data_IF_398292747054
#
_entry.id   IF_398292747054
#
_cell.length_a   1.000
_cell.length_b   1.000
_cell.length_c   1.000
_cell.angle_alpha   90.00
_cell.angle_beta   90.00
_cell.angle_gamma   90.00
#
_symmetry.space_group_name_H-M   'P 1'
#
loop_
_entity.id
_entity.type
_entity.pdbx_description
1 polymer ?
#
# COMPACT_ATOMS: atom_id res chain seq x y z
N UNK A 1 -65.99 -18.02 42.71
CA UNK A 1 -66.05 -18.74 41.01
C UNK A 1 -65.20 -17.95 40.75
N UNK A 2 -63.33 -18.15 40.48
CA UNK A 2 -62.25 -17.26 40.07
C UNK A 2 -62.00 -17.56 38.85
N UNK A 3 -62.51 -17.31 37.91
CA UNK A 3 -61.98 -17.43 36.72
C UNK A 3 -60.38 -16.56 36.90
N UNK A 4 -59.30 -17.90 36.01
CA UNK A 4 -58.00 -17.68 36.22
C UNK A 4 -58.23 -17.36 34.23
N UNK A 5 -57.48 -16.26 33.75
CA UNK A 5 -57.48 -16.07 32.17
C UNK A 5 -55.94 -16.63 31.96
N UNK A 6 -55.51 -17.71 31.49
CA UNK A 6 -54.15 -17.91 31.45
C UNK A 6 -53.53 -16.87 29.97
N UNK A 7 -52.90 -16.06 29.48
CA UNK A 7 -52.67 -15.46 28.92
C UNK A 7 -51.92 -16.14 27.75
N UNK A 8 -51.82 -16.66 27.19
CA UNK A 8 -51.10 -17.46 26.09
C UNK A 8 -49.72 -16.44 25.31
N UNK A 9 -48.66 -16.13 25.32
CA UNK A 9 -48.07 -15.53 24.84
C UNK A 9 -47.40 -16.52 24.01
N UNK A 10 -47.57 -16.59 22.46
CA UNK A 10 -47.34 -16.80 21.08
C UNK A 10 -46.31 -15.83 21.03
N UNK A 11 -44.89 -16.18 21.76
CA UNK A 11 -43.34 -15.90 20.78
C UNK A 11 -43.28 -16.38 19.45
N UNK A 12 -43.78 -15.51 18.60
CA UNK A 12 -42.95 -15.75 17.02
C UNK A 12 -41.53 -15.26 16.95
N UNK A 13 -41.28 -16.44 17.29
CA UNK A 13 -39.33 -16.50 16.85
C UNK A 13 -39.69 -15.96 15.17
N UNK A 14 -39.26 -14.99 14.67
CA UNK A 14 -38.92 -14.76 13.20
C UNK A 14 -37.19 -15.09 13.67
N UNK A 15 -37.44 -15.84 12.19
CA UNK A 15 -36.20 -16.78 11.90
C UNK A 15 -35.28 -15.53 11.27
N UNK A 16 -34.49 -15.47 12.27
CA UNK A 16 -33.08 -14.71 11.92
C UNK A 16 -32.49 -15.50 10.45
N UNK A 17 -33.11 -14.76 9.32
CA UNK A 17 -32.54 -15.83 8.40
C UNK A 17 -30.94 -15.35 8.15
N UNK A 18 -29.87 -16.83 8.05
CA UNK A 18 -28.83 -16.66 7.61
C UNK A 18 -28.64 -15.90 6.38
N UNK A 19 -28.34 -14.45 6.97
CA UNK A 19 -27.81 -13.24 5.87
C UNK A 19 -26.59 -13.67 5.11
N UNK A 20 -25.93 -14.52 5.45
CA UNK A 20 -24.44 -14.50 4.45
C UNK A 20 -24.44 -15.75 3.82
N UNK A 21 -25.45 -16.75 4.10
CA UNK A 21 -25.66 -17.70 2.82
C UNK A 21 -26.92 -17.43 1.85
N UNK A 22 -27.63 -16.64 2.18
CA UNK A 22 -28.42 -16.27 1.07
C UNK A 22 -28.04 -15.18 -0.01
N UNK A 23 -26.67 -14.15 0.97
CA UNK A 23 -25.60 -13.59 -0.03
C UNK A 23 -24.92 -14.34 -0.60
N UNK A 24 -24.37 -15.38 -0.52
CA UNK A 24 -23.28 -16.29 -1.24
C UNK A 24 -23.91 -16.92 -2.70
N UNK A 25 -25.55 -17.61 -2.08
CA UNK A 25 -25.67 -18.29 -3.05
C UNK A 25 -26.36 -17.86 -4.07
N UNK A 26 -27.10 -16.15 -3.90
CA UNK A 26 -27.12 -15.35 -4.83
C UNK A 26 -26.33 -14.74 -5.59
N UNK A 27 -25.17 -14.45 -5.71
CA UNK A 27 -24.68 -13.82 -6.49
C UNK A 27 -23.25 -14.55 -6.63
N UNK A 28 -23.11 -16.21 -6.74
CA UNK A 28 -22.19 -16.74 -6.92
C UNK A 28 -21.77 -16.78 -8.20
N UNK A 29 -22.27 -16.73 -8.67
CA UNK A 29 -22.58 -16.86 -10.45
C UNK A 29 -21.77 -15.38 -10.97
N UNK A 30 -21.42 -14.40 -10.39
CA UNK A 30 -20.56 -13.53 -10.82
C UNK A 30 -19.76 -13.76 -10.10
N UNK A 31 -18.75 -14.59 -9.77
CA UNK A 31 -17.66 -14.25 -9.01
C UNK A 31 -16.47 -15.34 -9.58
N UNK A 32 -15.50 -15.14 -9.61
CA UNK A 32 -14.45 -15.66 -10.33
C UNK A 32 -13.16 -15.97 -9.27
N UNK A 33 -12.41 -16.80 -9.71
CA UNK A 33 -11.16 -16.81 -9.09
C UNK A 33 -10.07 -17.01 -10.32
N UNK A 34 -8.80 -16.01 -10.07
CA UNK A 34 -7.94 -15.79 -11.33
C UNK A 34 -6.79 -16.63 -10.84
N UNK A 35 -6.31 -17.22 -11.61
CA UNK A 35 -5.16 -17.89 -11.56
C UNK A 35 -4.08 -17.66 -12.60
N UNK A 36 -2.95 -17.17 -11.97
CA UNK A 36 -1.60 -17.01 -12.31
C UNK A 36 -1.00 -18.52 -12.84
N UNK A 37 -0.57 -18.13 -14.05
CA UNK A 37 0.42 -19.57 -14.40
C UNK A 37 1.54 -19.56 -15.13
N UNK A 38 2.34 -20.30 -14.37
CA UNK A 38 3.66 -20.51 -15.73
C UNK A 38 3.55 -20.60 -16.97
N UNK A 39 3.54 -19.89 -18.06
CA UNK A 39 3.63 -20.30 -19.15
C UNK A 39 3.92 -21.61 -20.29
N UNK A 40 5.45 -22.06 -19.44
CA UNK A 40 6.16 -23.37 -20.00
C UNK A 40 5.62 -24.26 -18.96
N UNK A 41 4.74 -24.54 -17.83
CA UNK A 41 4.99 -25.57 -17.40
C UNK A 41 3.45 -25.88 -17.34
N UNK A 42 2.88 -24.65 -16.92
CA UNK A 42 1.38 -24.81 -16.38
C UNK A 42 1.33 -24.69 -15.45
N UNK A 43 2.03 -24.75 -14.48
CA UNK A 43 1.78 -24.66 -12.88
C UNK A 43 1.39 -23.45 -12.72
N UNK A 44 0.63 -23.73 -11.20
CA UNK A 44 -0.07 -22.53 -10.67
C UNK A 44 1.14 -21.32 -9.88
N UNK A 45 1.11 -20.06 -10.23
CA UNK A 45 2.42 -19.49 -10.03
C UNK A 45 1.53 -18.48 -8.89
N UNK A 46 0.45 -17.58 -8.96
CA UNK A 46 -0.76 -17.39 -8.13
C UNK A 46 -1.77 -16.96 -7.88
N UNK A 47 -2.85 -16.44 -7.67
CA UNK A 47 -4.17 -16.71 -7.41
C UNK A 47 -4.73 -15.72 -6.41
N UNK A 48 -6.00 -15.35 -7.26
CA UNK A 48 -6.70 -14.08 -6.99
C UNK A 48 -8.13 -14.26 -6.86
N UNK A 49 -9.12 -13.42 -6.66
CA UNK A 49 -10.13 -13.30 -6.55
C UNK A 49 -10.35 -12.54 -7.55
N UNK A 50 -11.80 -12.52 -8.27
CA UNK A 50 -12.61 -10.82 -9.46
C UNK A 50 -14.03 -11.38 -9.31
N UNK A 51 -14.59 -10.58 -10.25
CA UNK A 51 -16.28 -10.49 -10.18
C UNK A 51 -16.59 -10.06 -11.62
N UNK A 52 -17.59 -10.59 -11.90
CA UNK A 52 -18.00 -9.98 -13.42
C UNK A 52 -18.63 -8.73 -13.36
N UNK A 53 -18.47 -7.65 -14.24
CA UNK A 53 -18.72 -5.86 -13.48
C UNK A 53 -19.45 -5.63 -14.81
N UNK A 54 -19.78 -6.37 -16.06
CA UNK A 54 -20.53 -6.22 -17.24
C UNK A 54 -20.65 -7.44 -17.69
N UNK A 55 -22.03 -7.47 -18.60
CA UNK A 55 -22.25 -8.81 -19.07
C UNK A 55 -21.68 -9.06 -20.57
N UNK A 56 -20.69 -8.15 -20.84
CA UNK A 56 -19.69 -8.53 -22.12
C UNK A 56 -18.99 -8.78 -21.69
N UNK A 57 -18.45 -9.82 -20.53
CA UNK A 57 -16.75 -10.79 -19.65
C UNK A 57 -16.15 -9.69 -18.49
N UNK A 58 -16.24 -8.53 -19.03
CA UNK A 58 -15.51 -7.47 -18.22
C UNK A 58 -15.75 -8.28 -16.81
N UNK A 59 -14.15 -8.30 -15.98
CA UNK A 59 -14.27 -8.57 -14.80
C UNK A 59 -13.32 -7.95 -14.18
N UNK A 60 -13.43 -7.56 -12.61
CA UNK A 60 -12.63 -6.50 -12.13
C UNK A 60 -11.66 -7.85 -10.87
N UNK A 61 -10.46 -7.13 -10.57
CA UNK A 61 -9.47 -7.67 -9.47
C UNK A 61 -8.57 -6.29 -9.04
N UNK A 62 -7.66 -7.36 -8.62
CA UNK A 62 -6.75 -5.98 -8.34
C UNK A 62 -5.43 -6.00 -9.62
N UNK A 63 -4.83 -4.72 -9.59
CA UNK A 63 -3.49 -4.90 -10.18
C UNK A 63 -2.35 -6.08 -9.91
N UNK A 64 -2.31 -5.99 -8.36
CA UNK A 64 -1.11 -6.85 -8.24
C UNK A 64 -1.41 -7.91 -8.31
N UNK A 65 -2.68 -8.61 -8.91
CA UNK A 65 -3.02 -10.03 -8.68
C UNK A 65 -2.53 -10.25 -10.36
N UNK A 66 -2.60 -9.67 -11.29
CA UNK A 66 -2.59 -9.69 -12.81
C UNK A 66 -1.23 -8.99 -12.90
N UNK A 67 -0.03 -8.37 -12.06
CA UNK A 67 0.91 -7.50 -12.71
C UNK A 67 2.21 -8.33 -13.12
N UNK A 68 2.35 -9.48 -12.73
CA UNK A 68 3.23 -11.01 -13.52
C UNK A 68 2.98 -10.81 -14.80
N UNK A 69 1.82 -10.76 -15.64
CA UNK A 69 1.24 -10.40 -17.32
C UNK A 69 1.94 -9.23 -17.81
N UNK A 70 1.89 -8.34 -16.54
CA UNK A 70 2.89 -6.88 -17.26
C UNK A 70 4.45 -6.81 -17.63
N UNK A 71 4.60 -7.30 -16.12
CA UNK A 71 6.11 -7.30 -16.14
C UNK A 71 7.43 -8.66 -16.81
N UNK A 72 6.35 -9.63 -17.22
CA UNK A 72 6.49 -11.14 -17.01
C UNK A 72 5.84 -11.73 -18.49
N UNK A 73 5.41 -11.17 -19.48
CA UNK A 73 4.56 -11.64 -20.19
C UNK A 73 5.08 -12.89 -21.17
N UNK A 74 6.24 -13.35 -20.61
CA UNK A 74 6.79 -14.30 -21.28
C UNK A 74 6.43 -15.36 -20.72
N UNK A 75 6.67 -15.25 -19.10
CA UNK A 75 6.87 -16.08 -18.75
C UNK A 75 5.66 -16.36 -17.76
N UNK A 76 4.69 -15.80 -17.80
CA UNK A 76 2.88 -15.69 -17.06
C UNK A 76 2.09 -16.05 -17.89
N UNK A 77 0.83 -16.70 -17.98
CA UNK A 77 -0.37 -16.34 -18.41
C UNK A 77 -0.92 -16.50 -17.66
N UNK A 78 -2.63 -16.00 -17.34
CA UNK A 78 -4.04 -15.91 -16.81
C UNK A 78 -4.77 -16.58 -17.33
N UNK A 79 -5.81 -16.97 -16.52
CA UNK A 79 -6.89 -18.02 -16.72
C UNK A 79 -8.18 -17.69 -15.20
N UNK A 80 -8.95 -17.57 -15.75
CA UNK A 80 -10.53 -17.38 -15.25
C UNK A 80 -10.63 -18.77 -14.53
N UNK A 81 -11.49 -18.87 -13.50
CA UNK A 81 -12.13 -20.26 -13.18
C UNK A 81 -13.52 -19.77 -12.19
N UNK A 82 -15.06 -20.33 -12.59
CA UNK A 82 -15.82 -19.61 -12.33
C UNK A 82 -16.13 -20.68 -11.38
N UNK A 83 -17.19 -20.56 -10.57
CA UNK A 83 -18.06 -20.92 -9.36
C UNK A 83 -18.23 -22.62 -9.73
N UNK A 84 -18.75 -22.80 -11.04
CA UNK A 84 -19.22 -23.60 -11.90
C UNK A 84 -17.96 -24.89 -12.76
N UNK A 85 -17.48 -24.27 -12.59
CA UNK A 85 -15.64 -24.69 -12.32
C UNK A 85 -15.34 -24.78 -14.33
N UNK A 86 -15.73 -23.72 -15.16
CA UNK A 86 -15.52 -23.30 -16.13
C UNK A 86 -13.97 -22.58 -16.13
N UNK A 87 -13.30 -23.14 -17.24
CA UNK A 87 -11.99 -21.94 -17.69
C UNK A 87 -11.96 -21.31 -19.12
N UNK A 88 -11.19 -20.30 -18.65
CA UNK A 88 -10.73 -19.64 -20.10
C UNK A 88 -9.67 -18.60 -19.69
N UNK A 89 -9.00 -17.82 -21.04
CA UNK A 89 -7.97 -17.37 -21.03
C UNK A 89 -8.44 -15.74 -20.55
N UNK A 90 -7.40 -14.60 -19.77
CA UNK A 90 -7.79 -13.39 -19.04
C UNK A 90 -7.29 -12.84 -20.62
N UNK A 91 -7.55 -11.61 -20.86
CA UNK A 91 -7.35 -10.46 -21.43
C UNK A 91 -6.82 -9.47 -20.82
N UNK A 92 -5.70 -8.55 -20.64
CA UNK A 92 -5.84 -7.61 -19.50
C UNK A 92 -6.28 -6.48 -20.96
N UNK A 93 -7.30 -5.50 -20.13
CA UNK A 93 -8.02 -4.31 -20.78
C UNK A 93 -7.55 -3.19 -20.44
N UNK A 94 -7.50 -2.78 -19.13
CA UNK A 94 -6.88 -1.49 -18.03
C UNK A 94 -6.44 -1.97 -16.92
N UNK A 95 -5.88 -1.01 -16.44
CA UNK A 95 -5.69 -0.94 -15.14
C UNK A 95 -5.30 0.40 -14.72
N UNK A 96 -5.36 0.55 -12.92
CA UNK A 96 -5.65 1.74 -11.78
C UNK A 96 -4.30 0.66 -11.13
N UNK A 97 -2.99 1.13 -11.07
CA UNK A 97 -1.81 0.67 -10.31
C UNK A 97 -1.90 1.32 -8.90
N UNK A 98 -2.28 2.64 -8.90
CA UNK A 98 -2.63 3.62 -7.79
C UNK A 98 -3.31 3.37 -6.56
N UNK A 99 -4.55 2.68 -7.46
CA UNK A 99 -5.35 1.84 -6.70
C UNK A 99 -5.92 0.78 -6.56
N UNK A 100 -4.57 -0.16 -7.26
CA UNK A 100 -4.57 -1.23 -6.96
C UNK A 100 -5.95 -2.05 -7.40
N UNK A 101 -5.90 -1.69 -9.11
CA UNK A 101 -6.71 -2.54 -9.43
C UNK A 101 -7.23 -2.80 -11.06
N UNK A 102 -7.33 -3.76 -11.60
CA UNK A 102 -7.38 -4.01 -13.46
C UNK A 102 -8.89 -4.69 -13.79
N UNK A 103 -8.89 -3.93 -14.70
CA UNK A 103 -9.92 -4.92 -15.36
C UNK A 103 -9.70 -5.84 -16.79
N UNK A 104 -9.92 -7.21 -16.55
CA UNK A 104 -9.84 -8.15 -17.62
C UNK A 104 -10.99 -8.35 -18.01
N UNK A 105 -10.80 -9.40 -19.76
CA UNK A 105 -12.28 -9.71 -19.92
C UNK A 105 -11.67 -11.18 -20.56
N UNK A 106 -12.82 -11.98 -21.08
CA UNK A 106 -12.59 -13.50 -20.88
C UNK A 106 -13.88 -13.42 -21.70
N UNK A 107 -13.54 -14.25 -22.98
CA UNK A 107 -14.28 -15.22 -23.75
C UNK A 107 -15.61 -16.06 -23.38
N UNK A 108 -15.53 -16.28 -21.71
CA UNK A 108 -16.77 -16.72 -21.62
C UNK A 108 -18.12 -16.61 -21.87
N UNK A 109 -19.03 -17.17 -21.94
CA UNK A 109 -20.37 -16.94 -21.85
C UNK A 109 -20.84 -15.54 -21.02
N UNK A 110 -22.11 -15.00 -21.50
CA UNK A 110 -22.19 -13.61 -20.87
C UNK A 110 -23.04 -14.05 -19.59
N UNK A 111 -22.55 -13.25 -18.30
CA UNK A 111 -22.81 -13.89 -17.13
C UNK A 111 -23.13 -12.28 -16.38
N UNK A 112 -24.37 -12.54 -15.43
CA UNK A 112 -25.03 -11.79 -14.48
C UNK A 112 -23.85 -10.46 -14.13
N UNK A 113 -23.68 -9.33 -14.22
CA UNK A 113 -22.48 -8.53 -13.39
C UNK A 113 -23.56 -7.94 -11.92
N UNK A 114 -22.04 -7.86 -11.21
CA UNK A 114 -22.47 -6.67 -10.19
C UNK A 114 -22.88 -5.24 -10.27
N UNK A 115 -23.34 -4.75 -9.62
CA UNK A 115 -22.91 -3.38 -9.69
C UNK A 115 -22.73 -2.30 -8.87
N UNK A 116 -22.08 -1.66 -8.85
CA UNK A 116 -21.14 -0.72 -8.01
C UNK A 116 -22.01 0.44 -7.27
N UNK A 117 -22.26 0.25 -6.03
CA UNK A 117 -22.42 1.15 -5.03
C UNK A 117 -22.34 2.80 -5.35
N UNK A 118 -23.18 3.75 -5.31
CA UNK A 118 -22.59 4.93 -5.92
C UNK A 118 -21.99 6.28 -4.64
N UNK A 119 -22.60 5.84 -3.42
CA UNK A 119 -22.09 6.43 -2.39
C UNK A 119 -21.04 5.58 -1.35
N UNK A 120 -20.96 6.73 -0.44
CA UNK A 120 -20.24 5.43 0.61
C UNK A 120 -21.28 5.31 1.18
N UNK A 121 -21.71 3.71 2.36
CA UNK A 121 -22.54 3.49 3.19
C UNK A 121 -22.46 4.00 4.65
N UNK A 122 -23.14 4.24 5.39
CA UNK A 122 -23.28 4.95 6.85
C UNK A 122 -22.40 3.87 7.60
N UNK A 123 -21.36 4.36 8.19
CA UNK A 123 -20.37 3.39 9.14
C UNK A 123 -21.53 2.80 10.07
N UNK A 124 -21.05 1.37 10.34
CA UNK A 124 -21.40 0.58 11.13
C UNK A 124 -22.26 -0.52 10.29
N UNK A 125 -22.44 -0.34 9.07
CA UNK A 125 -22.67 -0.98 7.63
C UNK A 125 -22.24 -2.31 7.47
N UNK A 126 -23.39 -3.69 7.14
CA UNK A 126 -22.66 -4.57 7.20
C UNK A 126 -22.51 -5.21 6.08
N UNK A 127 -20.80 -5.49 5.79
CA UNK A 127 -20.29 -5.86 4.13
C UNK A 127 -20.25 -7.70 4.13
N UNK A 128 -20.25 -8.09 3.05
CA UNK A 128 -19.90 -9.37 2.70
C UNK A 128 -18.99 -9.58 1.86
N UNK A 129 -17.34 -9.72 2.21
CA UNK A 129 -16.51 -9.93 1.25
C UNK A 129 -16.47 -10.99 1.01
N UNK A 130 -16.39 -11.65 -0.62
CA UNK A 130 -16.52 -12.61 -0.99
C UNK A 130 -14.82 -13.20 -2.30
N UNK A 131 -14.51 -14.02 -1.58
CA UNK A 131 -12.79 -14.61 -2.46
C UNK A 131 -12.71 -15.63 -2.57
N UNK A 132 -11.61 -16.12 -2.59
CA UNK A 132 -11.09 -17.64 -3.38
C UNK A 132 -9.54 -17.71 -2.06
N UNK A 133 -9.74 -17.80 -0.39
CA UNK A 133 -8.70 -17.99 0.00
C UNK A 133 -7.69 -19.02 0.15
N UNK A 134 -6.57 -18.60 0.17
CA UNK A 134 -5.39 -19.61 0.24
C UNK A 134 -5.99 -20.87 -0.67
N UNK A 135 -6.27 -20.45 -2.24
CA UNK A 135 -7.46 -21.60 -3.03
C UNK A 135 -8.02 -22.81 -2.31
N UNK A 136 -8.65 -22.79 -1.39
CA UNK A 136 -9.76 -23.33 -0.64
C UNK A 136 -11.11 -23.44 -1.20
N UNK A 137 -11.63 -22.48 -2.33
CA UNK A 137 -12.68 -22.26 -2.89
C UNK A 137 -13.29 -21.18 -2.30
N UNK A 138 -14.21 -21.08 -3.10
CA UNK A 138 -14.84 -19.76 -2.31
C UNK A 138 -15.55 -19.33 -1.30
N UNK A 139 -14.43 -18.12 -0.33
CA UNK A 139 -15.46 -17.97 0.73
C UNK A 139 -16.11 -16.48 1.03
N UNK A 140 -17.09 -16.45 2.15
CA UNK A 140 -17.70 -15.39 2.26
C UNK A 140 -17.27 -15.12 3.95
N UNK A 141 -17.37 -13.79 3.85
CA UNK A 141 -16.64 -13.25 5.21
C UNK A 141 -17.23 -12.14 5.74
N UNK A 142 -18.32 -12.07 6.73
CA UNK A 142 -18.90 -10.94 7.09
C UNK A 142 -18.17 -9.96 8.10
N UNK A 143 -18.46 -8.58 7.74
CA UNK A 143 -17.86 -7.65 8.91
C UNK A 143 -18.51 -6.27 8.47
N UNK A 144 -17.86 -5.28 9.30
CA UNK A 144 -18.21 -4.02 9.37
C UNK A 144 -17.77 -2.96 8.54
N UNK A 145 -18.08 -2.28 7.72
CA UNK A 145 -17.54 -0.97 6.98
C UNK A 145 -17.65 0.65 8.06
N UNK A 146 -16.09 0.87 8.29
CA UNK A 146 -15.72 1.38 9.04
C UNK A 146 -15.81 2.87 8.77
N UNK A 147 -15.63 3.45 7.36
CA UNK A 147 -15.87 5.00 6.95
C UNK A 147 -14.55 4.47 6.04
N UNK A 148 -13.90 5.75 5.37
CA UNK A 148 -12.89 5.79 4.67
C UNK A 148 -11.60 6.01 6.11
N UNK A 149 -10.48 5.57 5.68
CA UNK A 149 -9.13 6.11 6.63
C UNK A 149 -9.00 7.36 6.17
N UNK A 150 -8.87 8.37 7.51
CA UNK A 150 -8.63 9.72 7.66
C UNK A 150 -7.07 10.08 7.58
N UNK A 151 -6.49 9.38 7.39
CA UNK A 151 -5.04 9.52 7.19
C UNK A 151 -4.33 8.55 6.63
N UNK A 152 -4.71 8.57 5.15
CA UNK A 152 -4.07 7.37 4.26
C UNK A 152 -3.45 8.53 2.82
N UNK A 153 -2.87 8.03 2.30
CA UNK A 153 -2.38 9.00 0.76
C UNK A 153 -2.93 8.71 -0.24
N UNK A 154 -3.50 7.10 -0.39
CA UNK A 154 -4.38 6.80 -1.38
C UNK A 154 -5.62 5.61 -0.14
N UNK A 155 -6.82 6.52 -0.71
CA UNK A 155 -8.01 6.43 0.16
C UNK A 155 -8.54 4.82 0.04
N UNK A 156 -9.12 4.52 0.99
CA UNK A 156 -9.08 2.58 1.81
C UNK A 156 -10.22 2.91 2.56
N UNK A 157 -11.01 2.11 1.96
CA UNK A 157 -12.01 1.17 3.01
C UNK A 157 -11.17 0.59 4.51
N UNK A 158 -11.95 1.07 5.25
CA UNK A 158 -11.54 0.37 6.74
C UNK A 158 -12.65 -0.95 6.95
N UNK A 159 -12.30 -1.95 6.69
CA UNK A 159 -13.47 -3.04 6.91
C UNK A 159 -12.56 -4.07 8.34
N UNK A 160 -13.75 -4.30 8.65
CA UNK A 160 -13.33 -5.35 10.47
C UNK A 160 -13.61 -7.27 10.04
N UNK A 161 -13.68 -7.47 8.74
CA UNK A 161 -13.87 -8.71 8.18
C UNK A 161 -12.41 -9.16 8.06
N UNK A 162 -12.00 -10.41 8.30
CA UNK A 162 -10.45 -10.93 8.18
C UNK A 162 -10.68 -11.79 6.46
N UNK A 163 -9.89 -10.41 5.89
CA UNK A 163 -9.15 -11.18 4.23
C UNK A 163 -8.09 -11.77 4.60
N UNK A 164 -7.65 -13.21 4.02
CA UNK A 164 -6.51 -13.49 3.51
C UNK A 164 -6.31 -13.59 2.27
N UNK A 165 -4.95 -14.25 1.76
CA UNK A 165 -4.15 -14.32 0.25
C UNK A 165 -5.56 -15.23 -0.33
N UNK A 166 -5.36 -14.70 -1.32
CA UNK A 166 -6.33 -14.88 -2.79
C UNK A 166 -7.33 -14.61 -2.80
N UNK A 167 -7.90 -13.76 -1.65
CA UNK A 167 -9.61 -12.89 -1.52
C UNK A 167 -9.10 -11.61 -2.51
N UNK A 168 -7.70 -10.93 -2.39
CA UNK A 168 -7.67 -10.06 -3.39
C UNK A 168 -8.65 -9.79 -4.50
N UNK A 169 -8.65 -8.89 -5.06
CA UNK A 169 -9.84 -8.70 -6.38
C UNK A 169 -11.15 -8.91 -6.17
N UNK A 170 -11.60 -9.92 -5.20
CA UNK A 170 -12.82 -10.12 -4.53
C UNK A 170 -13.49 -8.89 -3.92
N UNK A 171 -14.98 -8.88 -4.30
CA UNK A 171 -15.67 -8.02 -4.07
C UNK A 171 -16.42 -7.79 -2.45
N UNK A 172 -16.39 -6.65 -1.78
CA UNK A 172 -17.21 -6.47 -0.93
C UNK A 172 -18.90 -5.68 -0.93
N UNK A 173 -19.37 -6.77 -0.79
CA UNK A 173 -20.90 -6.22 -1.02
C UNK A 173 -21.70 -6.04 0.12
N UNK A 174 -22.73 -4.79 -0.17
CA UNK A 174 -24.17 -4.93 0.45
C UNK A 174 -25.02 -6.26 0.59
N UNK A 175 -25.63 -6.59 1.26
CA UNK A 175 -26.67 -7.41 1.21
C UNK A 175 -27.59 -7.65 -0.12
N UNK A 176 -27.67 -6.33 -0.71
CA UNK A 176 -28.38 -5.97 -2.10
C UNK A 176 -27.51 -7.07 -3.27
N UNK A 177 -26.60 -7.01 -2.91
CA UNK A 177 -25.50 -6.99 -4.12
C UNK A 177 -24.64 -6.21 -4.53
N UNK A 178 -25.09 -4.60 -4.24
CA UNK A 178 -23.93 -3.83 -4.56
C UNK A 178 -23.17 -4.27 -4.14
N UNK A 179 -21.65 -3.61 -4.95
CA UNK A 179 -19.99 -3.51 -4.48
C UNK A 179 -19.87 -2.26 -3.95
N UNK A 180 -19.46 -2.25 -2.44
CA UNK A 180 -19.21 -0.92 -1.82
C UNK A 180 -17.73 -0.71 -2.40
N UNK A 181 -16.45 -1.86 -2.47
CA UNK A 181 -15.55 -2.01 -2.32
C UNK A 181 -14.95 -3.21 -2.94
N UNK A 182 -13.38 -2.99 -3.36
CA UNK A 182 -12.42 -4.78 -3.83
C UNK A 182 -11.72 -5.08 -2.69
N UNK A 183 -11.62 -5.90 -2.17
CA UNK A 183 -10.73 -6.78 -1.23
C UNK A 183 -9.08 -6.68 -1.75
N UNK A 184 -8.09 -5.92 -1.09
CA UNK A 184 -7.11 -5.34 -1.23
C UNK A 184 -6.14 -5.91 -0.48
N UNK A 185 -6.31 -5.49 0.97
CA UNK A 185 -5.06 -6.32 1.72
C UNK A 185 -5.24 -6.32 2.99
N UNK A 186 -5.28 -6.76 4.45
CA UNK A 186 -5.28 -6.84 5.50
C UNK A 186 -3.66 -6.60 6.10
N UNK A 187 -4.16 -5.94 7.63
CA UNK A 187 -3.25 -5.41 8.62
C UNK A 187 -2.78 -6.33 9.37
N UNK A 188 -3.66 -7.36 9.68
CA UNK A 188 -3.88 -8.37 10.75
C UNK A 188 -5.59 -8.65 10.91
N UNK A 189 -5.54 -9.46 12.93
CA UNK A 189 -6.90 -9.70 12.68
C UNK A 189 -8.17 -8.74 12.99
N UNK A 190 -8.96 -8.43 12.02
CA UNK A 190 -9.67 -7.70 11.88
C UNK A 190 -9.96 -6.58 11.47
N UNK A 191 -8.52 -6.27 10.73
CA UNK A 191 -8.26 -5.09 10.10
C UNK A 191 -8.08 -5.11 8.83
N UNK A 192 -8.67 -5.10 8.29
CA UNK A 192 -8.39 -4.97 6.18
C UNK A 192 -9.22 -4.00 6.13
N UNK A 193 -8.66 -4.01 4.49
CA UNK A 193 -8.88 -2.57 3.89
C UNK A 193 -9.67 -3.22 2.25
N UNK A 194 -10.39 -2.25 1.92
CA UNK A 194 -10.75 -2.27 0.57
C UNK A 194 -10.72 -1.08 -0.40
N UNK A 195 -10.60 -0.93 -1.83
CA UNK A 195 -10.57 -0.38 -2.68
C UNK A 195 -12.20 0.27 -2.85
N UNK A 196 -12.40 1.63 -2.71
CA UNK A 196 -13.90 2.09 -2.60
C UNK A 196 -14.37 1.87 -4.16
N UNK A 197 -15.64 1.24 -4.42
CA UNK A 197 -15.60 1.18 -5.74
C UNK A 197 -16.48 2.60 -6.80
N UNK A 198 -16.08 3.50 -6.45
CA UNK A 198 -15.88 4.88 -7.29
C UNK A 198 -14.72 4.84 -7.83
N UNK A 199 -13.69 4.04 -7.87
CA UNK A 199 -12.40 3.95 -8.31
C UNK A 199 -12.26 2.92 -9.72
N UNK A 200 -13.61 1.86 -8.94
CA UNK A 200 -13.83 0.61 -9.78
C UNK A 200 -14.55 1.26 -10.93
N UNK A 201 -15.67 1.97 -10.64
CA UNK A 201 -16.84 2.81 -11.88
C UNK A 201 -15.68 3.75 -13.11
N UNK A 202 -14.64 4.57 -11.97
CA UNK A 202 -13.73 5.40 -13.27
C UNK A 202 -13.28 4.30 -13.94
N UNK A 203 -12.54 3.34 -13.30
CA UNK A 203 -11.52 2.08 -14.13
C UNK A 203 -12.79 1.84 -15.22
N UNK A 204 -13.71 1.30 -15.23
CA UNK A 204 -14.75 0.29 -15.96
C UNK A 204 -15.17 1.63 -16.83
N UNK A 205 -15.43 2.58 -16.71
CA UNK A 205 -15.76 3.57 -17.80
C UNK A 205 -14.64 4.20 -18.49
N UNK A 206 -13.49 3.67 -18.85
CA UNK A 206 -12.12 3.92 -19.27
C UNK A 206 -12.03 2.68 -20.20
N UNK A 207 -11.98 1.22 -20.03
CA UNK A 207 -12.25 -0.24 -20.30
C UNK A 207 -13.73 -0.33 -20.86
N UNK A 208 -14.34 0.68 -20.93
CA UNK A 208 -15.71 0.41 -21.85
C UNK A 208 -15.46 -0.05 -23.59
N UNK A 209 -14.58 0.93 -24.16
CA UNK A 209 -14.28 1.01 -25.53
C UNK A 209 -13.00 0.65 -25.75
N UNK A 210 -11.74 -0.01 -24.69
CA UNK A 210 -10.71 -0.38 -25.13
C UNK A 210 -10.55 -2.08 -25.45
N UNK A 211 -9.67 -2.19 -26.12
CA UNK A 211 -9.02 -3.50 -26.71
C UNK A 211 -8.13 -4.16 -25.57
N UNK A 212 -7.62 -5.67 -25.37
CA UNK A 212 -6.74 -5.73 -24.99
C UNK A 212 -5.27 -5.17 -24.94
N UNK A 213 -4.82 -5.12 -23.52
CA UNK A 213 -3.47 -3.96 -23.92
C UNK A 213 -2.09 -4.89 -24.10
N UNK A 214 -1.08 -4.43 -25.04
CA UNK A 214 -0.25 -4.95 -25.49
C UNK A 214 0.70 -4.95 -24.23
N UNK A 215 1.91 -5.94 -23.44
CA UNK A 215 2.42 -5.71 -22.53
C UNK A 215 3.39 -4.84 -22.85
N UNK A 216 3.81 -4.17 -23.57
CA UNK A 216 5.05 -2.90 -24.06
C UNK A 216 3.99 -1.68 -23.88
N UNK A 217 2.39 -1.82 -24.26
CA UNK A 217 1.54 -0.53 -23.48
C UNK A 217 1.39 -0.61 -22.27
N UNK A 218 0.97 -1.22 -21.71
CA UNK A 218 0.85 -1.97 -20.41
C UNK A 218 1.42 -1.72 -19.29
N UNK A 219 3.11 -1.83 -19.50
CA UNK A 219 4.17 -1.05 -18.91
C UNK A 219 4.31 0.02 -18.94
N UNK A 220 4.64 0.98 -20.24
CA UNK A 220 4.03 2.19 -20.86
C UNK A 220 3.25 2.95 -19.82
N UNK A 221 2.16 2.59 -19.60
CA UNK A 221 0.91 2.78 -19.09
C UNK A 221 1.28 2.70 -17.35
N UNK A 222 1.84 1.77 -16.81
CA UNK A 222 1.90 1.54 -14.95
C UNK A 222 3.40 2.45 -14.95
N UNK A 223 4.33 3.30 -15.86
CA UNK A 223 5.58 3.55 -15.77
C UNK A 223 4.83 5.48 -15.40
N UNK A 224 3.54 5.86 -16.64
CA UNK A 224 3.18 6.55 -16.37
C UNK A 224 2.16 7.08 -15.77
N UNK A 225 1.74 6.42 -14.70
CA UNK A 225 0.60 5.97 -13.96
C UNK A 225 1.58 6.40 -12.60
N UNK A 226 2.92 5.60 -12.43
CA UNK A 226 3.65 5.90 -11.09
C UNK A 226 4.21 7.44 -11.12
N UNK A 227 4.50 7.81 -12.28
CA UNK A 227 5.03 8.58 -12.52
C UNK A 227 4.34 9.98 -12.23
N UNK A 228 2.98 10.15 -12.94
CA UNK A 228 2.21 11.30 -12.41
C UNK A 228 1.94 11.21 -10.65
N UNK A 229 1.55 9.69 -10.86
CA UNK A 229 1.33 9.64 -8.82
C UNK A 229 2.71 10.62 -8.13
N UNK A 230 3.79 10.26 -8.09
CA UNK A 230 4.76 10.80 -7.74
C UNK A 230 5.16 12.02 -7.29
N UNK A 231 5.01 12.36 -8.82
CA UNK A 231 5.12 13.86 -9.21
C UNK A 231 4.16 14.89 -8.09
N UNK A 232 2.84 14.20 -7.76
CA UNK A 232 1.54 14.67 -7.24
C UNK A 232 1.35 14.92 -5.89
N UNK A 233 2.35 13.77 -5.45
CA UNK A 233 2.55 13.99 -4.00
C UNK A 233 3.74 14.79 -3.35
N UNK A 234 4.83 14.64 -4.26
CA UNK A 234 6.16 15.15 -3.64
C UNK A 234 5.95 16.16 -3.73
N UNK A 235 5.07 16.77 -4.80
CA UNK A 235 4.70 18.47 -4.78
C UNK A 235 3.73 18.74 -3.99
N UNK A 236 3.28 17.97 -3.48
CA UNK A 236 2.31 18.34 -2.08
C UNK A 236 3.04 18.26 -0.62
N UNK A 237 4.00 17.55 -0.63
CA UNK A 237 4.75 17.14 0.39
C UNK A 237 5.80 18.76 0.58
N UNK A 238 6.38 18.99 -0.77
CA UNK A 238 7.37 20.20 -1.22
C UNK A 238 6.65 21.68 -0.41
N UNK A 239 5.19 21.68 -0.87
CA UNK A 239 4.33 23.27 -0.67
C UNK A 239 4.00 22.84 0.60
N UNK A 240 3.63 21.95 1.61
CA UNK A 240 3.26 22.19 2.89
C UNK A 240 4.18 22.19 4.34
N UNK A 241 4.13 23.28 4.76
CA UNK A 241 5.12 23.66 5.99
C UNK A 241 5.47 22.52 6.64
N UNK A 242 6.59 22.03 6.86
CA UNK A 242 6.88 21.00 7.75
C UNK A 242 6.78 21.21 9.18
N UNK A 243 6.08 20.33 10.07
CA UNK A 243 6.04 20.78 11.38
C UNK A 243 7.45 20.43 11.93
N UNK A 244 8.07 20.82 12.89
CA UNK A 244 9.22 20.65 13.94
C UNK A 244 9.17 19.53 15.15
N UNK A 245 10.15 19.08 15.81
CA UNK A 245 9.70 18.43 17.32
C UNK A 245 11.38 19.04 17.25
N UNK A 246 11.35 19.12 18.94
CA UNK A 246 12.66 19.41 19.17
C UNK A 246 13.45 18.36 20.00
N UNK A 247 14.54 17.75 19.60
CA UNK A 247 15.33 16.22 19.15
C UNK A 247 17.26 17.30 20.05
N UNK A 248 17.52 16.64 21.15
CA UNK A 248 18.58 17.07 21.90
C UNK A 248 18.34 19.05 21.69
N UNK A 249 19.73 19.82 21.46
CA UNK A 249 19.94 21.03 20.94
C UNK A 249 19.09 21.20 19.45
N UNK A 250 18.22 20.25 18.80
CA UNK A 250 17.75 20.28 17.89
C UNK A 250 16.60 20.55 17.51
N UNK A 251 16.30 21.36 16.33
CA UNK A 251 14.64 21.26 15.62
C UNK A 251 14.70 20.48 14.70
N UNK A 252 14.07 19.10 14.54
CA UNK A 252 13.85 18.10 13.52
C UNK A 252 12.47 17.90 13.05
N UNK A 253 12.82 18.06 11.55
CA UNK A 253 11.15 17.29 11.21
C UNK A 253 10.71 16.75 11.50
N UNK A 254 9.23 16.59 11.92
CA UNK A 254 8.02 15.42 12.43
C UNK A 254 7.62 15.27 11.45
N UNK A 255 5.94 15.49 11.70
CA UNK A 255 5.08 14.79 10.41
C UNK A 255 5.14 15.65 9.26
N UNK A 256 5.75 14.66 8.36
CA UNK A 256 5.74 15.86 7.10
C UNK A 256 4.39 15.80 6.61
N UNK A 257 3.09 15.07 6.60
CA UNK A 257 1.87 14.94 6.25
C UNK A 257 1.45 14.36 7.21
N UNK A 258 -0.20 14.01 6.61
CA UNK A 258 -1.13 14.15 8.16
C UNK A 258 -1.23 12.15 7.73
N UNK A 259 -0.77 11.49 6.58
CA UNK A 259 -0.77 10.09 6.54
C UNK A 259 0.54 9.69 6.94
N UNK A 260 1.95 10.55 7.60
CA UNK A 260 3.17 9.77 8.21
C UNK A 260 2.43 9.67 9.60
N UNK A 261 3.02 8.64 10.24
CA UNK A 261 3.01 7.86 11.11
C UNK A 261 4.06 7.67 11.92
N UNK A 262 4.43 8.46 13.22
CA UNK A 262 5.70 8.60 13.83
C UNK A 262 5.87 8.10 15.14
N UNK A 263 6.82 7.02 15.96
CA UNK A 263 6.43 6.53 16.96
C UNK A 263 8.28 7.19 17.69
N UNK A 264 8.35 7.16 18.43
CA UNK A 264 9.30 7.19 19.36
C UNK A 264 10.30 5.73 20.08
N UNK A 265 11.41 5.64 20.30
CA UNK A 265 11.99 5.08 20.92
C UNK A 265 13.26 5.52 22.19
N UNK A 266 13.21 5.38 23.06
CA UNK A 266 14.69 5.75 23.92
C UNK A 266 15.34 4.61 24.37
N UNK A 267 16.46 4.43 24.25
CA UNK A 267 17.39 3.26 24.76
C UNK A 267 18.16 3.86 25.64
N UNK A 268 18.41 3.82 27.16
CA UNK A 268 19.19 3.85 28.06
C UNK A 268 19.48 2.70 28.65
N UNK A 269 20.29 2.21 28.29
CA UNK A 269 21.15 1.01 29.22
C UNK A 269 22.42 1.34 29.96
N UNK A 270 22.42 0.77 30.80
CA UNK A 270 23.24 1.03 31.90
C UNK A 270 24.86 1.61 31.71
N UNK A 271 24.84 0.33 30.94
CA UNK A 271 26.34 0.02 30.02
C UNK A 271 27.12 0.92 28.60
N UNK A 272 26.34 1.43 28.02
CA UNK A 272 26.51 2.33 27.01
C UNK A 272 27.24 3.58 27.85
N UNK A 273 28.04 4.02 27.10
CA UNK A 273 28.49 5.39 27.63
C UNK A 273 28.04 6.73 26.60
N UNK A 274 26.91 6.03 25.88
CA UNK A 274 26.21 7.61 25.32
C UNK A 274 24.60 7.55 25.49
N UNK A 275 23.57 8.46 25.33
CA UNK A 275 22.57 8.03 25.35
C UNK A 275 22.00 8.19 23.82
N UNK A 276 20.98 7.49 23.53
CA UNK A 276 20.38 7.21 22.39
C UNK A 276 19.00 7.68 22.20
N UNK A 277 18.56 8.58 21.55
CA UNK A 277 16.89 8.79 21.04
C UNK A 277 16.76 8.20 19.82
N UNK A 278 15.64 7.82 19.27
CA UNK A 278 15.13 7.13 17.99
C UNK A 278 13.95 7.49 17.91
N UNK A 279 13.67 8.32 16.82
CA UNK A 279 12.15 8.85 16.50
C UNK A 279 11.81 8.20 14.55
N UNK A 280 11.17 7.36 14.38
CA UNK A 280 10.83 6.83 13.38
C UNK A 280 9.65 7.40 12.76
N UNK A 281 9.43 7.27 10.98
CA UNK A 281 8.03 7.81 10.84
C UNK A 281 8.27 7.38 9.69
N UNK A 282 6.93 6.79 9.23
CA UNK A 282 6.47 6.09 7.86
C UNK A 282 5.38 6.28 7.26
N UNK A 283 4.58 6.39 5.99
CA UNK A 283 3.69 6.38 5.21
C UNK A 283 2.97 5.01 5.48
N UNK A 284 3.29 4.65 6.11
CA UNK A 284 2.35 3.19 5.72
C UNK A 284 2.20 2.78 4.63
N UNK A 285 1.54 3.66 3.85
CA UNK A 285 1.31 3.33 2.30
C UNK A 285 2.43 2.82 1.77
N UNK A 286 1.83 2.03 0.67
CA UNK A 286 2.99 1.31 -0.48
C UNK A 286 2.13 1.44 -1.79
N UNK A 287 2.55 1.35 -2.86
CA UNK A 287 2.01 0.74 -4.03
C UNK A 287 2.70 -0.53 -5.05
N UNK A 288 1.93 -1.45 -4.79
CA UNK A 288 2.50 -2.55 -5.67
C UNK A 288 2.83 -2.24 -7.06
N UNK A 289 4.33 -3.26 -7.00
CA UNK A 289 5.07 -3.02 -8.26
C UNK A 289 5.03 -4.12 -9.11
N UNK A 290 5.63 -4.98 -8.30
CA UNK A 290 5.77 -6.81 -8.42
C UNK A 290 5.82 -6.92 -6.93
N UNK A 291 6.06 -8.91 -7.20
CA UNK A 291 5.79 -9.44 -5.21
C UNK A 291 7.24 -9.24 -4.91
N UNK A 292 8.28 -8.51 -5.77
CA UNK A 292 9.32 -8.12 -5.06
C UNK A 292 9.43 -6.50 -4.77
N UNK A 293 8.69 -5.77 -5.15
CA UNK A 293 9.34 -4.61 -5.46
C UNK A 293 8.14 -3.71 -4.65
N UNK A 294 8.12 -2.92 -4.44
CA UNK A 294 6.80 -1.96 -3.64
C UNK A 294 7.41 -0.74 -3.88
N UNK A 295 6.69 0.27 -4.40
CA UNK A 295 6.62 2.17 -4.30
C UNK A 295 6.26 2.48 -3.60
N UNK A 296 6.00 3.98 -3.48
CA UNK A 296 5.44 4.91 -2.75
C UNK A 296 5.38 5.13 -1.30
N UNK A 297 6.76 4.62 -0.72
CA UNK A 297 7.31 4.73 0.22
C UNK A 297 7.69 5.87 0.89
N UNK A 298 7.61 6.77 1.60
CA UNK A 298 8.00 7.68 2.85
C UNK A 298 8.49 7.57 3.77
N UNK A 299 9.49 7.00 4.03
CA UNK A 299 10.08 6.68 5.76
C UNK A 299 11.56 7.91 6.01
N UNK A 300 11.25 7.87 7.43
CA UNK A 300 12.39 8.89 7.96
C UNK A 300 12.71 8.52 9.18
N UNK A 301 13.85 8.32 9.72
CA UNK A 301 14.21 8.60 11.11
C UNK A 301 15.37 9.74 11.55
N UNK A 302 14.78 9.60 12.68
CA UNK A 302 16.47 11.00 13.62
C UNK A 302 16.57 10.08 14.94
N UNK A 303 17.79 9.95 14.99
CA UNK A 303 18.46 9.42 16.34
C UNK A 303 19.42 10.33 16.65
N UNK A 304 18.93 10.71 17.94
CA UNK A 304 19.72 11.90 18.87
C UNK A 304 20.61 11.19 19.56
N UNK A 305 22.22 11.14 19.41
CA UNK A 305 22.77 10.93 20.17
C UNK A 305 23.85 11.84 20.94
N UNK A 306 24.16 11.54 22.05
CA UNK A 306 24.68 12.48 23.29
C UNK A 306 25.60 11.67 23.76
N UNK A 307 26.54 11.95 24.72
CA UNK A 307 27.74 11.76 25.61
C UNK A 307 28.12 12.75 26.31
N UNK A 308 28.13 12.54 27.84
CA UNK A 308 28.61 13.17 28.76
C UNK A 308 30.31 12.02 29.62
N UNK A 309 30.71 10.67 29.36
CA UNK A 309 31.47 10.23 29.13
C UNK A 309 32.41 9.49 28.06
N UNK A 310 32.62 9.91 26.95
CA UNK A 310 33.35 10.55 26.13
C UNK A 310 34.01 11.51 25.78
N UNK A 311 35.04 11.55 25.73
CA UNK A 311 35.77 12.61 24.76
C UNK A 311 35.47 12.58 22.65
N UNK A 312 35.68 14.15 22.37
CA UNK A 312 35.51 14.17 21.40
C UNK A 312 35.46 12.70 19.88
N UNK A 313 36.76 12.74 20.13
CA UNK A 313 37.01 11.69 19.00
C UNK A 313 36.90 10.21 19.61
N UNK A 314 36.58 10.17 20.73
CA UNK A 314 35.60 8.54 21.09
C UNK A 314 34.29 8.86 20.39
N UNK A 315 33.34 10.36 21.03
CA UNK A 315 32.13 10.10 20.61
C UNK A 315 32.21 10.28 18.70
N UNK A 316 33.11 11.07 18.12
CA UNK A 316 32.80 11.27 16.55
C UNK A 316 33.12 9.56 16.17
N UNK A 317 33.82 8.60 16.45
CA UNK A 317 33.84 7.22 16.38
C UNK A 317 32.88 6.73 16.38
N UNK A 318 32.11 6.36 17.69
CA UNK A 318 30.68 6.44 17.41
C UNK A 318 29.70 6.89 16.26
N UNK A 319 29.64 8.03 16.55
CA UNK A 319 28.84 8.61 15.27
C UNK A 319 28.63 8.47 14.36
N UNK A 320 30.41 8.66 13.40
CA UNK A 320 30.86 7.43 12.37
C UNK A 320 30.19 6.53 11.96
N UNK A 321 30.72 5.34 13.32
CA UNK A 321 29.91 4.44 13.30
C UNK A 321 28.09 4.34 12.93
N UNK A 322 27.39 4.78 13.88
CA UNK A 322 26.35 4.79 13.71
C UNK A 322 25.90 5.19 12.04
N UNK A 323 26.86 6.13 11.76
CA UNK A 323 26.24 7.11 9.98
C UNK A 323 26.41 5.92 9.22
N UNK A 324 27.58 5.28 9.14
CA UNK A 324 28.06 3.95 8.44
C UNK A 324 27.13 2.90 8.18
N UNK A 325 26.26 3.02 9.34
CA UNK A 325 25.62 1.52 9.65
C UNK A 325 24.47 1.74 8.72
N UNK A 326 24.58 0.22 8.29
CA UNK A 326 23.60 -0.03 6.68
C UNK A 326 21.73 0.01 7.44
N UNK A 327 21.29 0.89 6.78
CA UNK A 327 20.03 0.90 6.57
C UNK A 327 19.09 -0.04 5.61
N UNK A 328 18.67 -0.98 6.23
CA UNK A 328 17.63 -1.88 5.31
C UNK A 328 16.89 -1.09 4.65
N UNK A 329 16.98 -0.40 3.34
CA UNK A 329 16.50 0.25 1.99
C UNK A 329 15.54 -0.63 2.11
N UNK A 330 14.70 0.00 1.03
CA UNK A 330 13.38 -0.74 0.55
C UNK A 330 14.03 -1.99 -0.26
N UNK A 331 12.79 -3.35 -0.07
CA UNK A 331 12.93 -4.79 -0.56
C UNK A 331 12.92 -4.37 -2.13
N UNK A 332 13.62 -5.16 -2.87
CA UNK A 332 13.76 -5.13 -4.09
C UNK A 332 14.67 -6.00 -4.87
N UNK A 333 14.49 -6.83 -5.74
CA UNK A 333 15.33 -8.08 -6.33
C UNK A 333 16.60 -7.04 -7.23
N UNK A 334 17.13 -7.68 -7.26
CA UNK A 334 18.48 -7.08 -8.33
C UNK A 334 17.82 -6.79 -10.02
N UNK A 335 16.92 -7.87 -9.95
CA UNK A 335 16.57 -7.82 -11.57
C UNK A 335 15.95 -6.51 -11.59
N UNK A 336 14.96 -6.38 -10.18
CA UNK A 336 13.88 -4.73 -10.64
C UNK A 336 14.90 -3.65 -10.61
N UNK A 337 15.92 -3.43 -9.82
CA UNK A 337 16.76 -2.16 -9.54
C UNK A 337 18.31 -2.10 -9.77
N UNK A 338 18.43 -1.30 -9.96
CA UNK A 338 20.65 -0.91 -10.08
C UNK A 338 20.89 -1.36 -8.61
N UNK A 339 22.26 -1.37 -8.52
CA UNK A 339 22.70 -0.89 -7.49
C UNK A 339 23.20 0.50 -6.77
N UNK A 340 23.06 0.79 -5.81
CA UNK A 340 22.92 2.36 -5.00
C UNK A 340 24.18 3.09 -5.90
N UNK A 341 23.67 4.50 -6.23
CA UNK A 341 25.00 5.25 -6.68
C UNK A 341 24.73 6.32 -5.52
N UNK A 342 26.00 6.74 -4.86
CA UNK A 342 25.95 7.43 -3.85
C UNK A 342 26.90 8.86 -4.29
N UNK A 343 26.67 9.78 -3.57
CA UNK A 343 27.48 11.28 -3.64
C UNK A 343 27.40 11.37 -1.96
N UNK A 344 29.09 12.15 -2.27
CA UNK A 344 28.93 12.38 -0.08
C UNK A 344 28.91 13.97 0.00
N UNK A 345 28.63 14.73 0.38
CA UNK A 345 29.30 16.39 0.65
C UNK A 345 28.76 16.83 2.05
N UNK A 346 29.66 17.64 2.38
CA UNK A 346 29.22 18.79 3.46
C UNK A 346 28.38 19.76 3.20
N UNK A 347 27.19 20.12 3.89
CA UNK A 347 26.53 21.23 3.54
C UNK A 347 26.22 21.75 4.74
N UNK A 348 25.34 23.28 4.50
CA UNK A 348 25.17 24.02 5.44
C UNK A 348 23.91 24.45 4.59
N UNK A 349 23.04 24.49 5.81
CA UNK A 349 21.67 24.98 5.58
C UNK A 349 20.93 25.70 6.96
N UNK A 350 20.60 26.95 7.00
CA UNK A 350 20.46 27.96 7.85
C UNK A 350 21.79 27.80 8.75
N UNK A 351 21.67 27.20 10.02
CA UNK A 351 22.90 27.17 11.34
C UNK A 351 23.34 25.65 11.30
N UNK A 352 22.62 24.70 10.48
CA UNK A 352 22.89 23.69 10.93
C UNK A 352 24.01 23.12 9.69
N UNK A 353 25.26 22.85 10.20
CA UNK A 353 25.92 21.82 9.49
C UNK A 353 25.76 20.76 9.04
N UNK A 354 25.94 19.62 8.51
CA UNK A 354 25.81 18.62 8.07
C UNK A 354 26.99 17.96 7.12
N UNK A 355 27.02 16.45 7.46
CA UNK A 355 27.87 16.01 6.80
C UNK A 355 26.73 14.90 5.27
N UNK A 356 26.29 14.71 4.34
CA UNK A 356 25.18 14.23 3.63
C UNK A 356 25.51 13.05 2.83
N UNK A 357 25.28 11.95 2.90
CA UNK A 357 24.57 11.34 2.05
C UNK A 357 23.76 10.77 1.08
N UNK A 358 23.71 11.35 -0.29
CA UNK A 358 22.57 10.61 -0.96
C UNK A 358 22.66 9.86 -2.08
N UNK A 359 22.21 8.83 -1.55
CA UNK A 359 22.38 7.73 -2.65
C UNK A 359 20.32 7.24 -3.65
N UNK A 360 21.09 7.00 -4.80
CA UNK A 360 19.83 6.57 -5.91
C UNK A 360 20.57 5.34 -6.47
N UNK A 361 18.89 4.49 -6.44
CA UNK A 361 19.55 3.32 -7.09
C UNK A 361 18.01 3.34 -8.37
N UNK A 362 18.19 3.34 -9.85
CA UNK A 362 17.41 3.13 -10.69
C UNK A 362 16.68 1.56 -10.97
N UNK A 363 15.10 2.17 -11.26
CA UNK A 363 14.15 1.03 -11.28
C UNK A 363 14.73 0.84 -12.75
N UNK A 364 15.05 -0.85 -13.36
CA UNK A 364 15.40 -0.99 -14.21
C UNK A 364 13.94 -1.39 -15.26
N UNK A 365 13.24 -1.25 -14.72
CA UNK A 365 11.86 -1.47 -16.01
C UNK A 365 10.91 -0.75 -16.06
N UNK A 366 11.25 0.16 -14.92
CA UNK A 366 10.19 1.79 -15.17
C UNK A 366 11.51 2.92 -15.29
N UNK A 367 11.63 3.57 -16.76
CA UNK A 367 13.01 4.23 -16.39
C UNK A 367 12.18 5.54 -15.90
N UNK A 368 13.51 6.40 -14.95
CA UNK A 368 13.11 7.47 -14.58
C UNK A 368 12.13 7.53 -13.42
N UNK A 369 12.10 6.43 -12.68
CA UNK A 369 11.79 6.00 -11.35
C UNK A 369 12.99 5.63 -10.39
N UNK A 370 14.04 6.26 -9.20
CA UNK A 370 14.49 5.90 -8.85
C UNK A 370 14.03 5.47 -6.81
N UNK A 371 14.81 4.64 -6.16
CA UNK A 371 14.38 4.66 -5.22
C UNK A 371 15.57 5.46 -4.48
N UNK A 372 15.54 6.34 -3.55
CA UNK A 372 16.37 7.42 -3.02
C UNK A 372 16.57 7.21 -1.57
N UNK A 373 17.98 7.48 -0.79
CA UNK A 373 18.50 7.31 0.59
C UNK A 373 19.62 8.64 0.77
N UNK A 374 18.83 9.08 1.75
CA UNK A 374 19.36 10.43 2.24
C UNK A 374 20.13 10.12 3.65
N UNK A 375 21.45 9.75 3.62
CA UNK A 375 21.82 10.17 4.96
C UNK A 375 22.40 11.56 5.35
N UNK A 376 22.36 11.87 6.41
CA UNK A 376 22.41 13.40 7.04
C UNK A 376 23.05 13.22 8.82
N UNK A 377 24.27 13.84 9.37
CA UNK A 377 25.03 13.87 10.51
C UNK A 377 24.95 15.56 10.57
N UNK A 378 24.69 15.52 12.13
CA UNK A 378 25.00 16.94 11.88
C UNK A 378 26.61 17.22 12.59
N UNK A 379 26.78 18.50 12.59
CA UNK A 379 28.69 18.62 13.17
C UNK A 379 28.40 19.65 13.97
N UNK A 380 27.27 20.78 14.64
CA UNK A 380 27.38 21.80 15.31
C UNK A 380 28.21 21.35 16.65
N UNK A 381 27.90 20.28 17.02
CA UNK A 381 28.03 19.74 18.76
C UNK A 381 29.52 18.71 18.49
N UNK A 382 30.42 18.61 19.53
CA UNK A 382 31.61 17.82 19.87
C UNK A 382 30.98 16.54 20.48
N UNK A 383 29.94 16.61 21.62
CA UNK A 383 29.60 15.27 22.31
C UNK A 383 28.09 15.26 22.19
N UNK A 384 27.31 15.47 21.47
CA UNK A 384 25.93 15.62 20.61
C UNK A 384 25.70 15.82 19.36
N UNK A 385 24.65 15.68 18.69
CA UNK A 385 23.99 15.63 17.15
C UNK A 385 22.90 14.29 17.10
N UNK A 386 22.64 14.86 15.81
CA UNK A 386 21.26 14.13 15.22
C UNK A 386 21.87 13.53 13.89
N UNK A 387 21.66 11.84 13.89
CA UNK A 387 21.55 11.38 12.38
C UNK A 387 20.14 11.19 11.86
N UNK A 388 20.08 11.55 10.61
CA UNK A 388 19.10 11.43 9.85
C UNK A 388 18.97 10.59 8.76
N UNK A 389 18.34 9.52 8.82
CA UNK A 389 18.02 9.21 7.26
C UNK A 389 16.80 9.35 7.27
N UNK A 390 16.47 9.51 5.66
CA UNK A 390 15.42 9.72 4.43
C UNK A 390 15.55 8.71 3.25
N UNK A 391 14.36 8.26 3.35
CA UNK A 391 13.74 6.94 2.45
C UNK A 391 13.25 7.16 1.42
N UNK A 392 13.15 7.61 0.24
CA UNK A 392 11.75 7.75 -0.66
C UNK A 392 11.82 6.81 -1.35
N UNK A 393 10.90 6.18 -1.66
CA UNK A 393 10.82 5.04 -2.98
C UNK A 393 10.25 5.64 -4.18
N UNK A 394 10.29 4.99 -5.76
CA UNK A 394 9.91 5.17 -7.02
C UNK A 394 9.65 6.74 -7.03
N UNK A 395 10.66 7.56 -6.92
CA UNK A 395 10.67 8.71 -7.06
C UNK A 395 11.26 9.56 -8.22
N UNK A 396 11.33 10.06 -9.20
CA UNK A 396 12.05 10.92 -9.92
C UNK A 396 13.35 11.73 -8.94
N UNK A 397 14.28 11.58 -10.21
CA UNK A 397 16.14 12.14 -9.27
C UNK A 397 15.39 13.69 -8.94
N UNK A 398 14.72 14.67 -9.66
CA UNK A 398 14.83 15.78 -9.37
C UNK A 398 13.88 15.76 -8.34
N UNK A 399 12.61 15.12 -8.32
CA UNK A 399 12.40 14.83 -6.60
C UNK A 399 12.62 14.57 -5.80
N UNK A 400 13.76 13.32 -5.75
CA UNK A 400 14.74 12.83 -4.43
C UNK A 400 15.53 14.64 -3.87
N UNK A 401 16.09 14.79 -5.00
CA UNK A 401 16.98 16.42 -5.15
C UNK A 401 16.44 17.26 -4.45
N UNK A 402 15.38 17.06 -4.63
CA UNK A 402 14.05 18.92 -4.10
C UNK A 402 14.12 18.45 -3.15
N UNK A 403 13.34 17.52 -2.48
CA UNK A 403 12.89 16.93 -1.22
C UNK A 403 14.23 17.01 -0.54
N UNK A 404 14.56 16.40 -0.63
CA UNK A 404 16.24 15.91 0.03
C UNK A 404 16.58 17.45 0.42
N UNK A 405 16.47 18.56 -0.46
CA UNK A 405 16.88 19.62 0.32
C UNK A 405 16.18 20.75 0.93
N UNK A 406 14.22 20.66 0.73
CA UNK A 406 13.47 21.01 1.74
C UNK A 406 13.75 20.60 2.96
N UNK A 407 13.74 19.01 2.75
CA UNK A 407 14.11 17.58 4.38
C UNK A 407 14.80 18.69 5.02
N UNK A 408 16.53 19.36 4.62
CA UNK A 408 17.69 19.63 5.20
C UNK A 408 17.34 20.99 5.72
N UNK A 409 16.51 21.92 4.90
CA UNK A 409 16.29 23.03 5.24
C UNK A 409 15.05 23.41 6.28
N UNK A 410 14.39 21.91 6.90
CA UNK A 410 13.88 22.32 8.12
C UNK A 410 14.20 22.04 9.53
N UNK A 411 15.86 22.03 9.69
CA UNK A 411 16.33 21.55 10.54
C UNK A 411 16.95 23.06 11.20
N UNK A 412 16.90 23.20 12.75
CA UNK A 412 17.47 24.10 13.04
C UNK A 412 18.24 24.09 14.44
N UNK A 413 19.39 24.50 14.84
CA UNK A 413 20.28 24.55 15.75
C UNK A 413 19.88 25.19 16.71
N UNK A 414 19.57 24.69 18.06
CA UNK A 414 19.08 26.03 19.44
C UNK A 414 20.30 25.06 20.19
N UNK A 415 21.31 25.79 20.46
CA UNK A 415 22.41 25.95 21.09
C UNK A 415 22.04 26.13 23.06
#
# INVERSE_FOLDING_TARGET
MRFLLTYCLLLFSLPIAAATEDVFSRFQDRLVQIRILEASTGAQAGVGSGFFASSRGLIVTNYHVISDLILHPQHYRAEVVTTDGQRAPLQLIDFDAVHDLAVVQTQLPPRRAFEMHTTNPPIGMRLFSIGTPLDLGFTIVEGTYNGLLEASLYEKIHFTGSLNPGMSGGPAVLRNGQVVGVNVATAGNQVSFLVPARFVRALLLRAQNLHGLTPKAALAQLRDQLNANQNAYMQRLIDTPVTSTSLGHYRVPNKLAPFIKCWGDSKAEPTQRYQQVVQECSSEDNLYVSRTHTTGVIQFQHQWLSTRALNRFQFYSVYQEQFNANYPGIPASADDVSQYACHTDFVQSHNVRFKVALCLRANKRLPGLYDAVLKAATLNENHGGVLTTLVLAGVSANNALRFSQHYLESFRWNP
#
